data_IF_925914004873
#
_entry.id   IF_925914004873
#
_cell.length_a   1.000
_cell.length_b   1.000
_cell.length_c   1.000
_cell.angle_alpha   90.00
_cell.angle_beta   90.00
_cell.angle_gamma   90.00
#
_symmetry.space_group_name_H-M   'P 1'
#
loop_
_entity.id
_entity.type
_entity.pdbx_description
1 polymer ?
#
# COMPACT_ATOMS: atom_id res chain seq x y z
N UNK A 1 20.87 -42.19 -4.99
CA UNK A 1 20.74 -41.14 -4.53
C UNK A 1 19.76 -39.67 -5.79
N UNK A 2 18.53 -39.45 -6.22
CA UNK A 2 18.14 -38.97 -7.34
C UNK A 2 17.88 -37.62 -6.38
N UNK A 3 18.93 -36.56 -7.52
CA UNK A 3 19.24 -35.29 -7.11
C UNK A 3 18.28 -34.12 -7.15
N UNK A 4 17.51 -33.99 -6.16
CA UNK A 4 15.78 -33.31 -6.26
C UNK A 4 16.92 -31.82 -7.14
N UNK A 5 16.68 -31.00 -7.65
CA UNK A 5 16.56 -29.75 -8.32
C UNK A 5 15.86 -29.05 -7.33
N UNK A 6 15.80 -28.14 -6.52
CA UNK A 6 15.34 -27.55 -6.27
C UNK A 6 14.94 -26.12 -6.62
N UNK A 7 14.16 -26.22 -7.82
CA UNK A 7 14.00 -24.96 -8.49
C UNK A 7 13.53 -23.79 -7.68
N UNK A 8 13.84 -22.58 -7.53
CA UNK A 8 13.60 -21.41 -6.51
C UNK A 8 13.27 -20.91 -8.03
N UNK A 9 11.92 -21.12 -8.50
CA UNK A 9 10.90 -19.30 -9.39
C UNK A 9 10.92 -18.65 -8.46
N UNK A 10 10.88 -17.45 -8.97
CA UNK A 10 9.93 -16.65 -8.79
C UNK A 10 8.73 -16.10 -8.95
N UNK A 11 7.98 -15.70 -8.53
CA UNK A 11 6.31 -16.02 -8.57
C UNK A 11 6.12 -15.08 -9.40
N UNK A 12 5.36 -15.50 -10.91
CA UNK A 12 5.32 -14.40 -11.99
C UNK A 12 3.82 -13.44 -11.54
N UNK A 13 4.16 -12.07 -11.01
CA UNK A 13 3.14 -11.15 -10.67
C UNK A 13 2.82 -10.20 -12.00
N UNK A 14 1.85 -9.66 -12.08
CA UNK A 14 0.69 -9.03 -13.07
C UNK A 14 -0.32 -8.02 -12.59
N UNK A 15 0.03 -6.73 -12.45
CA UNK A 15 -0.84 -5.40 -11.69
C UNK A 15 -0.58 -4.68 -13.19
N UNK A 16 -1.86 -4.27 -12.66
CA UNK A 16 -2.88 -3.42 -13.53
C UNK A 16 -3.83 -1.98 -12.64
N UNK A 17 -3.28 -1.07 -12.79
CA UNK A 17 -3.25 -0.07 -12.06
C UNK A 17 -4.43 1.31 -13.22
N UNK A 18 -5.47 1.79 -12.37
CA UNK A 18 -6.17 3.09 -13.36
C UNK A 18 -6.59 4.06 -12.41
N UNK A 19 -5.76 5.65 -12.77
CA UNK A 19 -5.94 6.75 -12.00
C UNK A 19 -6.58 7.42 -12.91
N UNK A 20 -7.29 8.10 -12.37
CA UNK A 20 -8.22 9.48 -12.70
C UNK A 20 -8.25 10.64 -12.01
N UNK A 21 -7.63 11.64 -12.37
CA UNK A 21 -7.22 12.61 -11.70
C UNK A 21 -8.26 14.11 -12.69
N UNK A 22 -9.32 14.26 -11.68
CA UNK A 22 -10.42 15.24 -11.72
C UNK A 22 -9.38 17.23 -10.83
N UNK A 23 -9.99 17.89 -11.97
CA UNK A 23 -9.12 18.95 -11.82
C UNK A 23 -8.18 19.15 -10.97
N UNK A 24 -7.13 18.88 -10.61
CA UNK A 24 -5.82 18.47 -9.32
C UNK A 24 -6.47 18.07 -7.98
N UNK A 25 -7.68 18.37 -8.11
CA UNK A 25 -8.22 18.55 -6.69
C UNK A 25 -8.72 17.08 -6.12
N UNK A 26 -8.95 16.19 -7.09
CA UNK A 26 -9.70 14.98 -6.81
C UNK A 26 -8.51 13.67 -7.61
N UNK A 27 -8.16 12.95 -6.98
CA UNK A 27 -7.43 11.90 -7.46
C UNK A 27 -8.42 10.64 -7.45
N UNK A 28 -8.78 9.77 -8.18
CA UNK A 28 -9.02 8.00 -7.55
C UNK A 28 -8.24 7.41 -8.47
N UNK A 29 -7.55 6.38 -7.70
CA UNK A 29 -7.22 5.32 -8.29
C UNK A 29 -7.69 3.87 -7.71
N UNK A 30 -7.59 3.27 -8.72
CA UNK A 30 -7.84 1.24 -8.63
C UNK A 30 -6.37 0.36 -9.47
N UNK A 31 -6.20 -0.18 -8.01
CA UNK A 31 -5.46 -1.15 -8.42
C UNK A 31 -5.30 -2.45 -8.38
N UNK A 32 -5.19 -3.63 -8.78
CA UNK A 32 -5.52 -4.65 -9.31
C UNK A 32 -4.45 -5.72 -9.31
N UNK A 33 -3.99 -6.48 -8.91
CA UNK A 33 -2.43 -6.98 -8.61
C UNK A 33 -2.64 -8.98 -8.09
N UNK A 34 -2.40 -9.37 -9.11
CA UNK A 34 -2.17 -10.97 -9.24
C UNK A 34 -0.49 -11.05 -9.15
N UNK A 35 -0.87 -12.21 -8.07
CA UNK A 35 0.42 -13.03 -8.37
C UNK A 35 0.67 -14.77 -8.61
N UNK A 36 0.86 -15.41 -9.40
CA UNK A 36 0.61 -16.67 -9.56
C UNK A 36 2.16 -17.34 -9.62
N UNK A 37 1.17 -18.11 -8.11
CA UNK A 37 2.38 -19.12 -7.53
C UNK A 37 1.77 -20.39 -7.94
N UNK A 38 1.06 -21.04 -9.17
CA UNK A 38 0.51 -22.21 -9.61
C UNK A 38 1.82 -22.64 -10.36
N UNK A 39 2.81 -21.90 -10.96
CA UNK A 39 3.85 -22.52 -11.55
C UNK A 39 5.48 -22.99 -11.08
N UNK A 40 4.94 -22.32 -9.30
CA UNK A 40 6.73 -22.64 -8.66
C UNK A 40 6.82 -24.23 -8.31
N UNK A 41 7.08 -25.18 -8.41
CA UNK A 41 6.97 -26.55 -8.58
C UNK A 41 8.37 -26.75 -7.42
N UNK A 42 7.57 -26.80 -5.81
CA UNK A 42 8.56 -26.83 -5.18
C UNK A 42 8.06 -28.29 -4.59
N UNK A 43 9.31 -29.39 -4.71
CA UNK A 43 9.47 -30.71 -4.17
C UNK A 43 8.51 -32.03 -4.71
N UNK A 44 7.88 -31.59 -6.33
CA UNK A 44 7.21 -32.34 -6.83
C UNK A 44 5.81 -32.53 -6.79
N UNK A 45 5.07 -31.79 -5.54
CA UNK A 45 3.85 -31.71 -5.61
C UNK A 45 2.68 -30.45 -6.12
N UNK A 46 2.41 -30.33 -7.28
CA UNK A 46 2.11 -28.94 -7.89
C UNK A 46 0.77 -28.75 -7.30
N UNK A 47 0.51 -28.56 -6.21
CA UNK A 47 -0.83 -28.48 -6.11
C UNK A 47 -0.94 -27.27 -4.79
N UNK A 48 -0.08 -26.61 -4.11
CA UNK A 48 0.04 -26.75 -2.60
C UNK A 48 -0.33 -24.73 -2.44
N UNK A 49 0.40 -23.69 -3.95
CA UNK A 49 0.28 -23.07 -3.43
C UNK A 49 -0.61 -22.47 -4.52
N UNK A 50 -1.88 -21.94 -4.31
CA UNK A 50 -2.73 -20.57 -4.66
C UNK A 50 -2.37 -19.09 -5.16
N UNK A 51 -2.78 -18.64 -6.45
CA UNK A 51 -2.82 -17.38 -6.82
C UNK A 51 -3.35 -15.95 -6.06
N UNK A 52 -2.06 -15.20 -5.48
CA UNK A 52 -2.89 -14.39 -4.52
C UNK A 52 -3.15 -12.85 -5.82
N UNK A 53 -4.67 -12.03 -5.12
CA UNK A 53 -5.29 -11.24 -5.62
C UNK A 53 -5.31 -10.05 -4.69
N UNK A 54 -5.09 -9.00 -4.99
CA UNK A 54 -4.56 -7.62 -4.27
C UNK A 54 -5.73 -6.89 -4.85
N UNK A 55 -6.91 -6.22 -4.68
CA UNK A 55 -7.72 -5.48 -5.10
C UNK A 55 -7.35 -3.99 -4.26
N UNK A 56 -7.00 -2.86 -4.43
CA UNK A 56 -6.99 -1.38 -4.02
C UNK A 56 -7.63 -0.49 -4.45
N UNK A 57 -8.29 0.32 -3.94
CA UNK A 57 -9.18 2.29 -4.43
C UNK A 57 -8.50 2.70 -3.20
N UNK A 58 -8.00 3.69 -4.07
CA UNK A 58 -7.72 4.93 -3.36
C UNK A 58 -8.40 6.21 -3.81
N UNK A 59 -8.30 7.27 -2.62
CA UNK A 59 -8.60 8.49 -3.23
C UNK A 59 -7.92 9.42 -2.38
N UNK A 60 -7.65 10.63 -3.44
CA UNK A 60 -6.53 11.55 -2.70
C UNK A 60 -7.20 12.92 -2.96
N UNK A 61 -7.64 13.63 -1.88
CA UNK A 61 -8.10 14.96 -2.17
C UNK A 61 -7.59 15.87 -1.67
N UNK A 62 -6.95 17.07 -2.53
CA UNK A 62 -6.64 18.03 -2.55
C UNK A 62 -7.27 19.61 -2.53
N UNK A 63 -8.13 20.16 -1.70
CA UNK A 63 -8.64 21.37 -1.23
C UNK A 63 -8.17 22.39 -2.67
N UNK A 64 -7.15 23.04 -2.34
CA UNK A 64 -6.82 23.90 -3.40
C UNK A 64 -5.84 24.52 -3.87
N UNK A 65 -4.66 24.76 -4.73
CA UNK A 65 -3.94 25.20 -4.91
C UNK A 65 -3.83 27.16 -4.84
N UNK A 66 -4.43 28.00 -4.19
CA UNK A 66 -5.14 29.09 -3.83
C UNK A 66 -5.69 29.30 -3.05
N UNK A 67 -5.29 28.93 -1.80
CA UNK A 67 -6.21 28.94 -0.42
C UNK A 67 -5.43 30.16 0.30
N UNK A 68 -6.32 31.23 0.65
CA UNK A 68 -5.41 32.48 1.93
C UNK A 68 -5.21 31.61 3.33
N UNK A 69 -5.81 30.84 3.43
CA UNK A 69 -5.49 29.88 4.70
C UNK A 69 -4.84 28.35 4.68
N UNK A 70 -4.22 28.18 5.94
CA UNK A 70 -3.32 27.17 5.74
C UNK A 70 -3.72 25.89 5.55
N UNK A 71 -5.32 26.05 6.36
CA UNK A 71 -5.75 24.60 5.98
C UNK A 71 -6.44 23.71 4.29
N UNK A 72 -5.89 25.00 3.24
CA UNK A 72 -6.16 24.92 1.85
C UNK A 72 -5.05 23.77 1.24
N UNK A 73 -3.82 23.43 2.21
CA UNK A 73 -2.64 22.93 1.19
C UNK A 73 -2.67 21.50 1.63
N UNK A 74 -3.68 20.84 2.50
CA UNK A 74 -3.32 19.63 3.02
C UNK A 74 -4.29 18.21 2.24
N UNK A 75 -3.67 17.85 1.43
CA UNK A 75 -3.77 16.68 0.88
C UNK A 75 -4.34 15.42 2.24
N UNK A 76 -5.77 15.20 1.60
CA UNK A 76 -6.33 13.94 2.02
C UNK A 76 -6.09 12.77 1.49
N UNK A 77 -5.66 11.55 2.09
CA UNK A 77 -5.59 10.33 1.11
C UNK A 77 -6.43 8.90 2.10
N UNK A 78 -7.51 8.60 1.32
CA UNK A 78 -8.14 7.41 1.93
C UNK A 78 -7.92 6.28 1.13
N UNK A 79 -7.86 5.36 1.85
CA UNK A 79 -7.74 3.82 0.56
C UNK A 79 -8.24 2.69 1.23
N UNK A 80 -8.66 1.99 0.41
CA UNK A 80 -9.04 0.95 0.95
C UNK A 80 -8.32 -0.52 0.26
N UNK A 81 -7.45 -1.47 0.92
CA UNK A 81 -7.89 -2.79 -0.20
C UNK A 81 -7.82 -4.13 0.18
N UNK A 82 -8.47 -4.80 -0.43
CA UNK A 82 -9.00 -6.26 -0.45
C UNK A 82 -7.79 -6.98 -1.03
N UNK A 83 -7.43 -8.12 0.08
CA UNK A 83 -5.74 -8.93 -0.27
C UNK A 83 -6.53 -10.48 0.36
N UNK A 84 -6.11 -11.43 -0.87
CA UNK A 84 -6.46 -12.96 -0.28
C UNK A 84 -5.09 -13.88 -0.43
N UNK A 85 -4.44 -14.02 0.58
CA UNK A 85 -3.61 -14.79 1.31
C UNK A 85 -3.15 -15.89 0.52
N UNK A 86 -1.85 -16.15 0.18
CA UNK A 86 -1.30 -17.22 0.05
C UNK A 86 -1.47 -18.81 0.33
N UNK A 87 -2.36 -18.93 1.98
CA UNK A 87 -2.08 -19.91 2.39
C UNK A 87 -2.92 -20.68 2.83
N UNK A 88 -3.08 -22.10 2.64
CA UNK A 88 -4.12 -22.94 2.79
C UNK A 88 -3.60 -23.24 4.09
N UNK A 89 -4.03 -23.08 5.47
CA UNK A 89 -4.21 -24.10 6.65
C UNK A 89 -5.81 -24.66 6.58
N UNK A 90 -5.59 -26.30 5.90
CA UNK A 90 -6.94 -26.64 5.74
C UNK A 90 -8.21 -26.21 5.31
N UNK A 91 -7.86 -26.03 4.22
CA UNK A 91 -9.50 -25.33 2.55
C UNK A 91 -9.67 -24.41 2.54
N UNK A 92 -9.54 -23.18 3.84
CA UNK A 92 -10.42 -22.07 4.04
C UNK A 92 -9.28 -21.07 4.08
N UNK A 93 -9.77 -19.95 2.49
CA UNK A 93 -8.21 -18.77 2.28
C UNK A 93 -8.64 -17.81 3.92
N UNK A 94 -7.78 -17.67 4.08
CA UNK A 94 -7.61 -16.24 5.15
C UNK A 94 -8.17 -14.82 4.03
N UNK A 95 -8.98 -13.97 4.59
CA UNK A 95 -9.51 -12.64 3.94
C UNK A 95 -9.13 -11.65 4.84
N UNK A 96 -7.65 -10.53 4.08
CA UNK A 96 -7.09 -9.34 4.39
C UNK A 96 -8.07 -7.90 4.06
N UNK A 97 -8.27 -7.36 5.24
CA UNK A 97 -8.98 -6.30 4.73
C UNK A 97 -7.79 -4.84 5.37
N UNK A 98 -7.61 -4.32 4.58
CA UNK A 98 -6.96 -2.68 5.19
C UNK A 98 -7.69 -1.65 4.68
N UNK A 99 -7.64 -0.62 5.90
CA UNK A 99 -8.39 0.53 5.68
C UNK A 99 -6.87 1.89 6.04
N UNK A 100 -6.50 2.02 5.17
CA UNK A 100 -5.47 3.67 4.89
C UNK A 100 -6.01 4.98 4.83
N UNK A 101 -5.37 6.13 5.76
CA UNK A 101 -5.89 7.07 5.97
C UNK A 101 -4.80 7.78 5.89
N UNK A 102 -4.35 8.97 5.29
CA UNK A 102 -3.36 10.06 5.52
C UNK A 102 -3.66 10.89 5.26
N UNK A 103 -2.98 12.14 5.77
CA UNK A 103 -2.90 13.55 5.74
C UNK A 103 -1.50 14.03 5.60
N UNK A 104 -1.23 14.67 4.47
CA UNK A 104 -0.18 15.46 3.96
C UNK A 104 -0.19 16.58 4.21
N UNK A 105 0.89 17.62 5.25
CA UNK A 105 0.49 18.58 5.86
C UNK A 105 1.79 19.55 4.82
N UNK A 106 1.70 20.28 3.90
CA UNK A 106 2.89 21.11 3.25
C UNK A 106 3.11 22.46 4.36
N UNK A 107 4.22 22.59 4.52
CA UNK A 107 4.80 23.77 5.46
C UNK A 107 5.00 24.90 4.37
N UNK A 108 4.07 26.16 4.93
CA UNK A 108 3.86 27.62 3.79
C UNK A 108 5.11 28.16 3.68
N UNK A 109 5.28 27.75 4.64
CA UNK A 109 7.33 28.78 4.52
C UNK A 109 8.28 28.00 4.43
N UNK A 110 8.58 26.83 5.03
CA UNK A 110 9.52 26.10 3.89
C UNK A 110 9.05 25.08 3.25
N UNK A 111 9.62 24.58 2.70
CA UNK A 111 9.16 23.82 1.20
C UNK A 111 9.56 22.45 1.86
N UNK A 112 9.04 21.84 3.28
CA UNK A 112 8.88 20.91 4.00
C UNK A 112 7.48 20.16 4.21
N UNK A 113 7.29 18.80 4.07
CA UNK A 113 6.16 18.29 3.87
C UNK A 113 6.15 17.31 5.22
N UNK A 114 4.97 17.21 6.00
CA UNK A 114 4.87 16.14 7.07
C UNK A 114 3.82 15.08 6.09
N UNK A 115 3.81 14.30 6.66
CA UNK A 115 3.19 13.03 6.12
C UNK A 115 3.07 12.30 7.11
N UNK A 116 1.70 12.00 7.61
CA UNK A 116 0.89 11.66 8.98
C UNK A 116 -0.19 10.45 8.06
N UNK A 117 0.32 9.29 8.15
CA UNK A 117 -0.56 8.02 7.72
C UNK A 117 -1.13 6.57 8.94
N UNK A 118 -2.09 6.49 8.99
CA UNK A 118 -2.40 5.53 10.12
C UNK A 118 -3.32 4.32 9.17
N UNK A 119 -3.03 3.54 9.20
CA UNK A 119 -3.52 1.99 8.44
C UNK A 119 -3.71 0.87 9.20
N UNK A 120 -5.12 0.41 9.30
CA UNK A 120 -6.00 -0.62 10.29
C UNK A 120 -6.15 -2.01 9.12
N UNK A 121 -5.59 -2.67 9.28
CA UNK A 121 -5.17 -4.23 8.91
C UNK A 121 -6.12 -5.18 9.93
N UNK A 122 -7.17 -5.49 8.96
CA UNK A 122 -8.06 -6.88 10.12
C UNK A 122 -7.76 -8.80 8.86
N UNK A 123 -6.94 -8.80 9.38
CA UNK A 123 -7.08 -10.59 8.63
C UNK A 123 -7.83 -11.03 9.59
N UNK A 124 -8.89 -12.03 8.49
CA UNK A 124 -10.27 -12.55 9.27
C UNK A 124 -9.79 -14.21 8.76
N UNK A 125 -9.21 -14.64 9.59
CA UNK A 125 -9.53 -16.24 9.44
C UNK A 125 -10.54 -16.75 9.39
N UNK A 126 -11.12 -17.29 8.34
CA UNK A 126 -12.72 -18.00 7.68
C UNK A 126 -13.20 -19.62 9.24
N UNK A 127 -11.82 -19.81 10.17
CA UNK A 127 -12.56 -20.95 10.68
C UNK A 127 -12.34 -20.52 12.30
N UNK A 128 -13.60 -21.63 13.11
CA UNK A 128 -13.53 -21.06 14.61
C UNK A 128 -12.51 -21.58 14.96
N UNK A 129 -10.78 -21.56 14.93
CA UNK A 129 -9.78 -22.18 15.05
C UNK A 129 -9.45 -21.18 14.62
N UNK A 130 -9.11 -20.32 13.53
CA UNK A 130 -8.25 -19.42 13.35
C UNK A 130 -8.20 -17.86 13.99
N UNK A 131 -7.06 -17.24 14.29
CA UNK A 131 -7.31 -16.04 15.04
C UNK A 131 -7.80 -14.76 14.49
N UNK A 132 -8.56 -14.26 14.89
CA UNK A 132 -8.59 -12.53 14.30
C UNK A 132 -7.42 -11.82 14.36
N UNK A 133 -6.63 -11.18 13.30
CA UNK A 133 -5.75 -10.50 13.83
C UNK A 133 -5.73 -9.02 13.43
N UNK A 134 -5.65 -7.98 14.37
CA UNK A 134 -5.73 -6.52 14.21
C UNK A 134 -4.40 -6.08 14.17
N UNK A 135 -4.39 -5.40 13.05
CA UNK A 135 -2.85 -4.63 12.55
C UNK A 135 -3.45 -3.28 12.66
N UNK A 136 -2.65 -2.23 13.89
CA UNK A 136 -2.91 -0.45 13.56
C UNK A 136 -1.60 -0.54 13.45
N UNK A 137 -1.18 0.20 12.14
CA UNK A 137 0.36 0.85 11.82
C UNK A 137 0.45 2.27 11.71
N UNK A 138 1.10 2.90 12.91
CA UNK A 138 0.81 4.65 12.06
C UNK A 138 2.41 5.06 11.79
N UNK A 139 2.26 5.64 11.07
CA UNK A 139 3.16 6.17 9.73
C UNK A 139 3.40 7.84 10.00
N UNK A 140 4.71 8.32 10.61
CA UNK A 140 4.57 9.89 10.21
C UNK A 140 6.45 9.84 9.36
N UNK A 141 6.20 10.40 8.84
CA UNK A 141 6.89 10.93 7.64
C UNK A 141 7.36 12.63 7.32
N UNK A 142 8.87 12.77 7.91
CA UNK A 142 9.05 14.22 7.78
C UNK A 142 9.96 14.57 6.80
N UNK A 143 9.74 15.25 5.45
CA UNK A 143 10.58 15.57 4.60
C UNK A 143 11.21 17.09 5.05
N UNK A 144 12.30 17.14 5.05
CA UNK A 144 12.93 18.46 5.07
C UNK A 144 13.71 18.87 3.89
N UNK A 145 12.81 20.19 3.09
CA UNK A 145 13.51 20.63 2.00
C UNK A 145 14.23 21.76 1.98
N UNK A 146 15.23 22.00 3.18
CA UNK A 146 15.87 23.24 3.23
C UNK A 146 17.28 23.64 2.59
N UNK A 147 17.82 24.84 2.23
CA UNK A 147 19.61 25.07 1.35
C UNK A 147 20.00 25.27 2.38
N UNK A 148 20.45 24.05 3.32
CA UNK A 148 21.35 24.03 4.16
C UNK A 148 23.15 24.29 4.12
N UNK A 149 23.03 24.95 2.89
CA UNK A 149 24.63 25.47 2.45
C UNK A 149 24.70 26.93 1.56
N UNK A 150 23.49 27.61 1.82
CA UNK A 150 23.76 29.04 1.25
C UNK A 150 25.00 30.07 2.06
N UNK A 151 25.67 29.69 0.98
CA UNK A 151 27.14 30.46 1.32
C UNK A 151 27.06 32.29 1.20
N UNK A 152 26.66 32.74 2.48
CA UNK A 152 26.51 34.33 2.16
C UNK A 152 27.80 34.42 2.13
N UNK A 153 28.06 35.41 0.84
CA UNK A 153 29.24 36.27 0.14
C UNK A 153 28.71 37.98 1.50
N UNK A 154 29.87 37.91 2.08
CA UNK A 154 30.07 39.17 3.14
C UNK A 154 31.19 39.88 2.10
N UNK A 155 30.35 41.04 1.19
CA UNK A 155 31.71 42.47 0.76
C UNK A 155 31.60 43.28 2.24
#
# INVERSE_FOLDING_TARGET
IKDIKADFGIPLSWGLGLTYIYDTRLSVGLDYNLQKWSKVSYMGDANALYDYSKIALGIEYLPGYTGKSYFSYIRYRAGVYYSTPYYKIDNVSAKEYGITGGITLPLPRTRSILNISAQYIKVEGQNATMLDENYLRLNIGLTFNERWFFKRQVD
#
